data_IF_084586410938
#
_entry.id   IF_084586410938
#
_cell.length_a   1.000
_cell.length_b   1.000
_cell.length_c   1.000
_cell.angle_alpha   90.00
_cell.angle_beta   90.00
_cell.angle_gamma   90.00
#
_symmetry.space_group_name_H-M   'P 1'
#
loop_
_entity.id
_entity.type
_entity.pdbx_description
1 polymer ?
#
# COMPACT_ATOMS: atom_id res chain seq x y z
N UNK A 1 20.65 29.71 7.19
CA UNK A 1 19.95 28.52 6.68
C UNK A 1 20.24 27.19 8.16
N UNK A 2 19.39 26.57 8.93
CA UNK A 2 19.65 25.43 8.89
C UNK A 2 19.27 24.25 8.11
N UNK A 3 20.89 23.59 7.94
CA UNK A 3 20.56 22.83 7.85
C UNK A 3 19.95 21.58 7.63
N UNK A 4 18.87 21.51 7.34
CA UNK A 4 17.76 20.43 7.39
C UNK A 4 18.22 19.12 7.39
N UNK A 5 18.76 18.27 8.08
CA UNK A 5 19.23 16.54 8.27
C UNK A 5 17.97 15.67 7.18
N UNK A 6 17.78 15.14 6.42
CA UNK A 6 17.03 14.67 6.06
C UNK A 6 16.24 13.20 7.06
N UNK A 7 17.44 13.13 7.52
CA UNK A 7 17.06 11.94 8.78
C UNK A 7 15.76 12.72 9.83
N UNK A 8 16.03 14.36 9.96
CA UNK A 8 15.03 14.55 10.67
C UNK A 8 13.02 14.70 10.03
N UNK A 9 13.18 14.01 8.73
CA UNK A 9 11.88 13.45 7.85
C UNK A 9 11.75 12.77 7.61
N UNK A 10 12.48 11.49 8.40
CA UNK A 10 12.37 9.69 8.53
C UNK A 10 11.69 9.53 9.79
N UNK A 11 10.83 9.05 9.20
CA UNK A 11 9.82 8.04 10.88
C UNK A 11 8.96 9.13 11.82
N UNK A 12 8.89 10.26 10.63
CA UNK A 12 7.76 11.15 11.50
C UNK A 12 7.02 11.61 10.52
N UNK A 13 5.89 12.12 11.82
CA UNK A 13 4.57 12.54 10.78
C UNK A 13 4.67 14.15 10.46
N UNK A 14 4.19 14.21 9.31
CA UNK A 14 4.51 15.58 8.30
C UNK A 14 3.11 15.71 7.52
N UNK A 15 2.43 16.57 7.76
CA UNK A 15 1.05 16.92 7.24
C UNK A 15 1.56 17.79 5.88
N UNK A 16 1.16 16.93 4.74
CA UNK A 16 1.26 17.24 3.40
C UNK A 16 -0.05 17.91 2.73
N UNK A 17 -0.92 17.68 3.06
CA UNK A 17 -2.17 19.01 2.97
C UNK A 17 -3.11 18.82 4.44
N UNK A 18 -3.69 19.87 4.28
CA UNK A 18 -4.98 19.98 5.09
C UNK A 18 -5.75 18.45 5.58
N UNK A 19 -5.39 18.03 6.51
CA UNK A 19 -5.85 16.44 7.02
C UNK A 19 -5.23 15.43 6.50
N UNK A 20 -4.17 15.56 5.65
CA UNK A 20 -3.53 14.69 4.79
C UNK A 20 -1.94 14.44 5.78
N UNK A 21 -1.83 13.32 6.18
CA UNK A 21 -0.39 12.81 6.92
C UNK A 21 0.26 12.25 6.18
N UNK A 22 2.03 11.93 6.04
CA UNK A 22 2.49 11.01 5.82
C UNK A 22 3.60 10.80 6.86
N UNK A 23 3.99 9.68 6.68
CA UNK A 23 5.46 9.04 7.30
C UNK A 23 6.37 8.64 6.17
N UNK A 24 7.71 8.83 6.05
CA UNK A 24 8.39 8.19 5.02
C UNK A 24 9.64 7.16 5.83
N UNK A 25 9.10 5.84 5.42
CA UNK A 25 9.40 4.65 5.93
C UNK A 25 10.52 4.54 6.11
N UNK A 26 12.10 4.41 6.59
CA UNK A 26 13.50 4.07 6.08
C UNK A 26 13.42 2.35 6.00
N UNK A 27 13.90 2.14 4.97
CA UNK A 27 13.80 0.42 4.13
C UNK A 27 13.19 -0.14 4.64
N UNK A 28 11.55 0.46 4.99
CA UNK A 28 10.89 -0.71 5.54
C UNK A 28 10.39 -2.28 4.55
N UNK A 29 10.48 -3.07 5.19
CA UNK A 29 9.84 -4.47 4.08
C UNK A 29 8.50 -4.49 4.63
N UNK A 30 7.72 -5.52 3.72
CA UNK A 30 7.03 -5.73 4.21
C UNK A 30 6.28 -6.57 5.77
N UNK A 31 7.14 -6.82 5.98
CA UNK A 31 6.89 -7.41 7.79
C UNK A 31 6.65 -6.27 8.83
N UNK A 32 6.15 -4.80 7.97
CA UNK A 32 5.69 -3.80 8.96
C UNK A 32 4.06 -4.06 8.33
N UNK A 33 3.70 -4.78 7.60
CA UNK A 33 2.24 -5.05 7.56
C UNK A 33 1.21 -5.10 8.74
N UNK A 34 1.92 -6.37 9.19
CA UNK A 34 1.30 -6.69 10.43
C UNK A 34 1.08 -5.91 11.72
N UNK A 35 1.30 -4.48 11.71
CA UNK A 35 1.52 -3.83 12.89
C UNK A 35 0.58 -2.42 11.79
N UNK A 36 0.35 -1.92 10.51
CA UNK A 36 -0.43 -1.49 10.28
C UNK A 36 -2.03 -2.06 9.71
N UNK A 37 -2.32 -3.02 9.58
CA UNK A 37 -3.49 -3.76 9.48
C UNK A 37 -4.11 -3.92 10.82
N UNK A 38 -5.12 -3.22 10.53
CA UNK A 38 -6.00 -2.98 11.79
C UNK A 38 -7.44 -3.71 11.26
N UNK A 39 -8.03 -4.57 12.03
CA UNK A 39 -9.12 -5.64 12.22
C UNK A 39 -10.20 -4.99 12.11
N UNK A 40 -11.01 -3.43 12.14
CA UNK A 40 -11.76 -2.68 12.22
C UNK A 40 -12.16 -2.51 10.80
N UNK A 41 -11.10 -2.56 9.81
CA UNK A 41 -11.02 -2.23 8.77
C UNK A 41 -11.66 -3.60 7.26
N UNK A 42 -12.47 -3.33 7.13
CA UNK A 42 -13.32 -4.26 6.00
C UNK A 42 -12.23 -4.61 5.35
N UNK A 43 -11.61 -4.24 3.97
CA UNK A 43 -10.86 -4.69 2.59
C UNK A 43 -9.34 -4.20 2.83
N UNK A 44 -8.76 -4.63 1.51
CA UNK A 44 -7.02 -4.25 1.34
C UNK A 44 -7.41 -4.56 -0.30
N UNK A 45 -7.02 -2.88 -0.78
CA UNK A 45 -6.82 -2.81 -2.36
C UNK A 45 -5.46 -2.97 -2.54
N UNK A 46 -4.58 -3.66 -3.19
CA UNK A 46 -3.38 -3.85 -3.57
C UNK A 46 -3.66 -3.23 -4.83
N UNK A 47 -2.75 -2.31 -5.28
CA UNK A 47 -2.54 -1.72 -6.66
C UNK A 47 -0.99 -2.02 -7.43
N UNK A 48 -1.36 -1.66 -8.39
CA UNK A 48 -0.12 -2.03 -9.39
C UNK A 48 0.51 -3.35 -8.94
N UNK A 49 -0.06 -4.55 -8.66
CA UNK A 49 0.66 -5.44 -7.93
C UNK A 49 1.19 -6.30 -9.56
N UNK A 50 2.63 -6.65 -9.19
CA UNK A 50 3.40 -7.79 -10.28
C UNK A 50 3.47 -9.14 -10.02
N UNK A 51 3.41 -10.04 -10.64
CA UNK A 51 4.01 -11.17 -10.16
C UNK A 51 5.09 -11.63 -11.01
N UNK A 52 6.16 -12.43 -10.53
CA UNK A 52 7.51 -12.70 -10.63
C UNK A 52 8.42 -11.88 -11.28
N UNK A 53 9.74 -11.62 -11.61
CA UNK A 53 10.54 -11.02 -12.39
C UNK A 53 10.20 -9.96 -12.96
N UNK A 54 9.11 -9.44 -13.35
CA UNK A 54 8.69 -8.55 -14.16
C UNK A 54 8.91 -8.66 -15.66
N UNK A 55 10.17 -9.35 -15.84
CA UNK A 55 10.96 -9.08 -17.37
C UNK A 55 10.98 -10.35 -17.98
N UNK A 56 10.67 -11.47 -17.18
CA UNK A 56 10.85 -13.00 -17.99
C UNK A 56 9.27 -13.12 -18.53
N UNK A 57 9.00 -13.90 -19.91
CA UNK A 57 7.76 -14.79 -20.24
C UNK A 57 7.60 -15.82 -19.26
N UNK A 58 6.94 -15.71 -18.70
CA UNK A 58 6.22 -16.48 -17.77
C UNK A 58 5.04 -17.46 -17.70
N UNK A 59 4.33 -18.44 -17.38
CA UNK A 59 3.45 -18.82 -17.67
C UNK A 59 2.09 -19.20 -17.20
N UNK A 60 0.71 -18.46 -17.22
CA UNK A 60 -0.23 -17.85 -16.68
C UNK A 60 -1.75 -18.56 -17.12
N UNK A 61 -2.23 -18.36 -16.50
CA UNK A 61 -3.96 -18.77 -16.75
C UNK A 61 -4.71 -17.49 -16.98
N UNK A 62 -4.55 -16.53 -17.81
CA UNK A 62 -5.27 -15.35 -18.30
C UNK A 62 -6.87 -15.69 -18.97
N UNK A 63 -7.75 -14.71 -18.78
CA UNK A 63 -8.56 -14.40 -19.00
C UNK A 63 -8.19 -13.19 -20.47
N UNK A 64 -8.52 -13.71 -21.75
CA UNK A 64 -7.73 -13.24 -22.87
C UNK A 64 -8.82 -12.48 -23.45
N UNK A 65 -10.19 -12.95 -23.16
CA UNK A 65 -11.33 -12.35 -23.93
C UNK A 65 -12.77 -12.09 -22.79
N UNK A 66 -13.50 -11.45 -23.23
CA UNK A 66 -14.58 -11.16 -21.90
C UNK A 66 -15.31 -12.61 -21.84
N UNK A 67 -15.23 -13.06 -20.80
CA UNK A 67 -16.99 -13.72 -20.32
C UNK A 67 -16.32 -15.48 -21.60
N UNK A 68 -14.69 -14.99 -21.71
CA UNK A 68 -13.99 -16.32 -21.91
C UNK A 68 -13.16 -17.40 -21.06
N UNK A 69 -13.14 -18.61 -20.64
CA UNK A 69 -12.29 -19.77 -19.70
C UNK A 69 -10.70 -18.66 -19.90
N UNK A 70 -10.20 -18.92 -18.98
CA UNK A 70 -8.50 -18.82 -18.72
C UNK A 70 -7.68 -19.80 -19.54
N UNK A 71 -6.78 -19.51 -20.59
CA UNK A 71 -5.98 -20.05 -21.16
C UNK A 71 -4.96 -19.51 -20.77
N UNK A 72 -3.96 -20.87 -21.00
CA UNK A 72 -2.76 -21.14 -20.77
C UNK A 72 -1.86 -19.99 -21.93
N UNK A 73 -1.38 -19.18 -21.48
CA UNK A 73 -0.45 -17.92 -21.90
C UNK A 73 0.80 -17.47 -21.61
N UNK A 74 1.83 -17.36 -21.81
CA UNK A 74 3.15 -16.60 -21.90
C UNK A 74 2.91 -15.56 -21.80
N UNK A 75 2.98 -14.71 -20.49
CA UNK A 75 2.67 -13.49 -20.17
C UNK A 75 3.87 -12.53 -19.91
N UNK A 76 4.65 -11.30 -20.15
CA UNK A 76 5.05 -10.52 -19.06
C UNK A 76 4.52 -9.17 -18.60
N UNK A 77 5.45 -8.92 -17.39
CA UNK A 77 5.58 -7.20 -16.90
C UNK A 77 3.70 -7.49 -16.64
N UNK A 78 3.07 -8.10 -15.98
CA UNK A 78 1.51 -8.73 -15.74
C UNK A 78 1.42 -7.40 -14.89
N UNK A 79 1.08 -6.42 -14.80
CA UNK A 79 0.37 -5.85 -13.59
C UNK A 79 -1.56 -5.62 -13.12
N UNK A 80 -1.46 -5.73 -12.05
CA UNK A 80 -3.20 -5.84 -11.77
C UNK A 80 -3.42 -5.40 -10.28
N UNK A 81 -4.40 -4.91 -10.22
CA UNK A 81 -5.18 -4.61 -8.90
C UNK A 81 -6.00 -5.60 -8.61
N UNK A 82 -6.19 -5.66 -7.27
CA UNK A 82 -6.80 -7.30 -6.42
C UNK A 82 -7.31 -6.28 -5.02
N UNK A 83 -8.48 -6.67 -4.69
CA UNK A 83 -8.82 -6.35 -3.41
C UNK A 83 -9.25 -7.76 -2.66
N UNK A 84 -8.99 -7.89 -1.12
CA UNK A 84 -9.21 -8.79 -0.61
C UNK A 84 -10.32 -8.55 0.75
N UNK A 85 -10.88 -9.43 1.56
CA UNK A 85 -11.01 -8.86 2.80
C UNK A 85 -9.94 -8.89 3.42
N UNK A 86 -10.04 -8.07 4.84
CA UNK A 86 -8.61 -7.87 5.65
C UNK A 86 -8.10 -9.46 6.36
N UNK A 87 -9.17 -10.51 6.57
CA UNK A 87 -8.61 -11.70 6.86
C UNK A 87 -8.39 -12.54 5.46
N UNK A 88 -8.66 -12.75 5.06
CA UNK A 88 -8.33 -12.90 3.51
C UNK A 88 -6.92 -12.71 3.36
N UNK A 89 -6.48 -11.30 2.93
CA UNK A 89 -5.01 -10.86 2.98
C UNK A 89 -4.37 -10.99 3.86
N UNK A 90 -4.36 -10.81 5.46
CA UNK A 90 -3.46 -11.74 6.52
C UNK A 90 -2.84 -13.33 6.36
N UNK A 91 -3.95 -13.84 5.53
CA UNK A 91 -3.43 -15.07 5.23
C UNK A 91 -2.46 -15.11 4.31
N UNK A 92 -2.31 -14.46 3.54
CA UNK A 92 -1.29 -14.21 2.30
C UNK A 92 -0.25 -13.66 2.70
N UNK A 93 -0.11 -12.54 3.76
CA UNK A 93 0.79 -11.61 3.95
C UNK A 93 2.04 -12.43 4.20
N UNK A 94 2.13 -13.75 5.05
CA UNK A 94 3.42 -14.26 5.44
C UNK A 94 4.25 -14.44 4.66
N UNK A 95 3.44 -15.10 3.82
CA UNK A 95 4.19 -15.27 2.13
C UNK A 95 4.27 -14.59 1.22
N UNK A 96 4.14 -13.53 1.39
CA UNK A 96 4.65 -12.28 0.77
C UNK A 96 6.10 -12.10 0.27
N UNK A 97 6.43 -11.97 -0.71
CA UNK A 97 7.76 -11.59 -1.02
C UNK A 97 7.90 -10.64 -1.75
N UNK A 98 8.25 -9.20 -1.56
CA UNK A 98 9.18 -7.68 -2.31
C UNK A 98 7.84 -7.14 -2.10
N UNK A 99 7.55 -6.15 -2.62
CA UNK A 99 7.26 -4.95 -2.70
C UNK A 99 5.84 -4.96 -2.64
N UNK A 100 5.02 -3.74 -1.85
CA UNK A 100 3.75 -3.67 -1.97
C UNK A 100 3.06 -2.38 -1.62
N UNK A 101 2.39 -1.96 -2.60
CA UNK A 101 1.78 -0.61 -2.88
C UNK A 101 0.14 -1.53 -2.23
N UNK A 102 -0.49 -0.54 -0.74
CA UNK A 102 -2.22 -1.26 -0.64
C UNK A 102 -2.60 0.07 -0.16
N UNK A 103 -4.17 0.16 0.10
CA UNK A 103 -4.17 0.97 0.60
C UNK A 103 -5.75 -0.14 1.56
N UNK A 104 -5.67 0.29 2.74
CA UNK A 104 -6.61 -0.54 3.76
C UNK A 104 -8.05 0.52 3.87
N UNK A 105 -9.17 -0.36 4.10
CA UNK A 105 -10.41 0.44 3.11
C UNK A 105 -11.68 -0.31 4.03
N UNK A 106 -12.53 0.69 3.88
CA UNK A 106 -14.23 -0.23 4.88
C UNK A 106 -15.28 -0.10 4.12
N UNK A 107 -15.14 0.89 2.78
CA UNK A 107 -15.84 0.16 1.24
C UNK A 107 -15.03 0.25 -0.07
N UNK A 108 -15.78 -0.87 -0.77
CA UNK A 108 -15.09 -1.21 -2.63
C UNK A 108 -15.15 0.19 -3.18
N UNK A 109 -14.01 1.06 -3.45
CA UNK A 109 -13.71 2.35 -4.38
C UNK A 109 -15.00 2.06 -5.88
N UNK A 110 -15.60 3.42 -5.91
CA UNK A 110 -15.90 3.44 -7.46
C UNK A 110 -15.31 3.55 -8.66
N UNK A 111 -16.26 2.75 -9.69
CA UNK A 111 -15.47 2.26 -10.68
C UNK A 111 -14.72 3.41 -11.08
N UNK A 112 -14.95 4.84 -11.33
CA UNK A 112 -14.00 5.53 -11.51
C UNK A 112 -13.31 6.18 -10.92
N UNK A 113 -12.39 6.04 -9.71
CA UNK A 113 -11.48 5.96 -9.14
C UNK A 113 -10.16 5.02 -9.11
N UNK A 114 -9.72 5.59 -10.94
CA UNK A 114 -8.67 5.26 -11.05
C UNK A 114 -7.22 5.92 -10.39
N UNK A 115 -6.68 5.21 -9.48
CA UNK A 115 -5.46 5.45 -9.11
C UNK A 115 -3.83 5.88 -9.78
N UNK A 116 -3.99 5.47 -11.44
CA UNK A 116 -3.34 6.30 -12.16
C UNK A 116 -4.23 7.35 -13.40
N UNK A 117 -5.05 7.36 -12.71
CA UNK A 117 -5.92 8.69 -13.68
C UNK A 117 -5.66 10.17 -12.34
N UNK A 118 -6.36 9.65 -11.11
CA UNK A 118 -6.44 10.59 -10.17
C UNK A 118 -5.13 10.93 -9.50
N UNK A 119 -4.52 12.03 -9.14
CA UNK A 119 -3.66 12.44 -8.34
C UNK A 119 -3.38 13.41 -7.56
N UNK A 120 -2.84 12.99 -6.56
CA UNK A 120 -2.72 14.65 -5.35
C UNK A 120 -3.76 14.14 -4.89
N UNK A 121 -4.14 15.39 -4.08
CA UNK A 121 -5.04 15.76 -2.79
C UNK A 121 -5.94 14.99 -3.09
N UNK A 122 -7.12 15.43 -4.72
CA UNK A 122 -8.24 14.71 -5.08
C UNK A 122 -8.18 13.42 -5.12
N UNK A 123 -7.09 12.01 -5.12
CA UNK A 123 -7.31 10.78 -4.39
C UNK A 123 -7.49 10.76 -3.34
N UNK A 124 -7.20 11.60 -2.24
CA UNK A 124 -7.39 11.52 -0.76
C UNK A 124 -8.63 12.00 -0.72
N UNK A 125 -8.92 12.93 -1.45
CA UNK A 125 -10.50 13.26 -0.65
C UNK A 125 -11.44 11.93 -1.17
N UNK A 126 -11.40 11.51 -2.36
CA UNK A 126 -12.33 10.25 -3.11
C UNK A 126 -11.88 9.18 -1.70
N UNK A 127 -10.56 8.57 -1.47
CA UNK A 127 -10.52 7.37 -0.70
C UNK A 127 -11.53 7.86 0.51
N UNK A 128 -10.93 8.78 1.26
CA UNK A 128 -11.71 9.57 2.39
C UNK A 128 -13.32 9.25 2.20
N UNK A 129 -13.98 10.07 0.99
CA UNK A 129 -15.24 9.98 1.16
C UNK A 129 -15.74 8.69 0.89
N UNK A 130 -15.48 8.60 -0.09
CA UNK A 130 -15.95 6.84 -1.30
C UNK A 130 -15.66 5.89 -0.61
N UNK A 131 -14.86 6.07 0.08
CA UNK A 131 -14.00 4.18 0.19
C UNK A 131 -13.99 4.38 2.17
N UNK A 132 -13.55 5.45 2.67
CA UNK A 132 -13.69 5.61 4.16
C UNK A 132 -11.85 4.48 4.48
N UNK A 133 -11.21 5.04 3.84
CA UNK A 133 -9.67 4.60 4.03
C UNK A 133 -9.12 4.96 5.04
N UNK A 134 -7.92 4.17 5.67
CA UNK A 134 -7.29 3.92 7.08
C UNK A 134 -6.19 4.61 6.43
N UNK A 135 -5.38 4.07 5.95
CA UNK A 135 -4.33 4.05 5.20
C UNK A 135 -4.05 3.95 3.69
N UNK A 136 -2.91 4.64 3.40
CA UNK A 136 -2.16 3.94 1.88
C UNK A 136 -0.42 3.54 2.27
N UNK A 137 0.12 2.74 1.83
CA UNK A 137 1.77 2.62 1.95
C UNK A 137 1.96 2.03 0.74
N UNK A 138 2.98 2.22 0.51
CA UNK A 138 3.85 2.15 -0.80
C UNK A 138 5.50 1.60 0.09
N UNK A 139 5.64 0.42 -0.59
CA UNK A 139 6.83 -0.33 0.22
C UNK A 139 7.57 -0.92 -1.01
N UNK A 140 8.37 -0.25 -1.75
CA UNK A 140 8.75 -0.64 -3.15
C UNK A 140 9.98 -2.13 -3.12
N UNK A 141 11.02 -1.74 -1.96
CA UNK A 141 11.90 -3.03 -1.61
C UNK A 141 12.67 -2.35 -0.22
N UNK A 142 13.30 -3.29 0.07
CA UNK A 142 14.31 -3.52 1.12
C UNK A 142 15.08 -2.45 0.85
N UNK A 143 15.47 -1.97 0.01
CA UNK A 143 16.41 -1.21 -0.42
C UNK A 143 15.99 0.71 -0.58
N UNK A 144 14.85 0.57 -0.39
CA UNK A 144 14.54 2.15 -0.66
C UNK A 144 13.63 2.70 0.10
N UNK A 145 13.50 4.28 0.48
CA UNK A 145 12.14 4.54 1.00
C UNK A 145 10.93 4.16 1.24
N UNK A 146 10.10 3.56 1.86
CA UNK A 146 8.24 3.48 1.87
C UNK A 146 8.02 5.31 2.41
N UNK A 147 6.19 4.56 1.81
CA UNK A 147 5.42 5.66 2.44
C UNK A 147 4.23 5.41 2.98
N UNK A 148 3.91 5.76 4.02
CA UNK A 148 2.77 5.51 4.46
C UNK A 148 1.95 7.16 5.20
N UNK A 149 0.81 7.20 4.70
CA UNK A 149 0.13 8.03 4.34
C UNK A 149 -1.83 7.33 4.69
N UNK A 150 -2.02 8.64 5.67
CA UNK A 150 -3.50 8.47 6.24
C UNK A 150 -3.99 9.94 6.12
N UNK A 151 -5.46 9.86 6.38
CA UNK A 151 -6.03 11.03 7.02
C UNK A 151 -6.19 11.28 8.92
N UNK A 152 -5.98 9.59 9.33
CA UNK A 152 -5.80 10.34 10.69
C UNK A 152 -4.11 10.22 11.62
N UNK A 153 -4.15 11.27 11.90
CA UNK A 153 -3.25 11.68 12.70
C UNK A 153 -2.75 10.60 13.93
N UNK A 154 -3.56 10.42 14.67
CA UNK A 154 -4.45 9.60 15.53
C UNK A 154 -3.43 8.28 15.16
N UNK A 155 -3.74 7.49 13.99
CA UNK A 155 -3.60 6.52 13.67
C UNK A 155 -1.71 5.77 13.98
N UNK A 156 -1.70 7.08 13.03
CA UNK A 156 -0.29 7.17 12.73
C UNK A 156 0.82 7.51 14.28
N UNK A 157 0.00 8.64 15.01
CA UNK A 157 1.18 8.33 16.32
C UNK A 157 0.96 7.03 16.84
N UNK A 158 -0.15 6.40 16.98
CA UNK A 158 0.07 4.82 17.99
C UNK A 158 0.54 4.34 17.08
N UNK A 159 0.86 4.28 16.00
CA UNK A 159 2.34 3.50 15.26
C UNK A 159 3.69 3.78 15.87
N UNK A 160 3.70 5.11 15.58
CA UNK A 160 5.04 5.80 16.24
C UNK A 160 5.54 5.44 17.77
N UNK A 161 4.09 5.66 18.85
CA UNK A 161 3.95 5.03 20.25
C UNK A 161 4.49 3.28 20.35
N UNK A 162 4.23 2.52 18.91
CA UNK A 162 4.33 1.68 19.33
C UNK A 162 5.62 0.67 19.51
N UNK A 163 5.66 0.25 20.95
CA UNK A 163 7.20 0.01 21.11
C UNK A 163 7.58 -1.52 20.43
N UNK A 164 6.80 -2.23 20.16
CA UNK A 164 6.65 -3.37 19.05
C UNK A 164 7.57 -3.21 18.10
N UNK A 165 7.38 -1.91 17.33
CA UNK A 165 7.97 -1.14 15.71
C UNK A 165 9.14 -0.69 16.63
N UNK A 166 10.37 -1.76 16.16
CA UNK A 166 11.73 -0.84 15.68
C UNK A 166 11.51 0.66 14.51
N UNK A 167 11.64 1.55 15.07
CA UNK A 167 11.60 2.54 13.73
C UNK A 167 13.53 2.92 13.20
N UNK A 168 14.40 2.27 14.32
CA UNK A 168 15.66 2.67 13.53
C UNK A 168 16.15 1.51 12.99
N UNK A 169 14.92 0.40 12.95
CA UNK A 169 15.29 -0.65 12.17
C UNK A 169 14.16 -1.44 12.17
N UNK A 170 13.50 -0.96 11.01
CA UNK A 170 11.76 -1.14 10.20
C UNK A 170 12.01 -2.70 9.58
N UNK A 171 11.00 -3.62 9.91
CA UNK A 171 11.47 -4.79 9.76
C UNK A 171 10.84 -5.12 8.15
#
# INVERSE_FOLDING_TARGET
>A
MKTIDFRDNINCIRETAPGRYRIILDFATTNILPFLINDNYNYIWVHNHTTGKGFDWEEFKLPISDNSANIKTLARSLTFDFILTTDEFKNIMTDWKGGIELIQMNNIPPYYLDLNKVKGNKRYELLEKDCDYLFEVDIPSATDYGTLISSSKEYLQSLLDNSEINWDDLP
#
